data_IF_059615938454
#
_entry.id   IF_059615938454
#
_cell.length_a   1.000
_cell.length_b   1.000
_cell.length_c   1.000
_cell.angle_alpha   90.00
_cell.angle_beta   90.00
_cell.angle_gamma   90.00
#
_symmetry.space_group_name_H-M   'P 1'
#
loop_
_entity.id
_entity.type
_entity.pdbx_description
1 polymer ?
#
# COMPACT_ATOMS: atom_id res chain seq x y z
N UNK A 1 -47.43 -54.22 -16.82
CA UNK A 1 -47.29 -52.41 -17.13
C UNK A 1 -47.27 -51.97 -15.90
N UNK A 2 -45.75 -51.71 -15.48
CA UNK A 2 -45.16 -50.70 -14.43
C UNK A 2 -44.33 -49.75 -15.15
N UNK A 3 -44.89 -48.53 -15.55
CA UNK A 3 -44.29 -46.79 -15.90
C UNK A 3 -43.07 -46.59 -14.75
N UNK A 4 -42.35 -46.76 -14.65
CA UNK A 4 -41.29 -45.60 -13.74
C UNK A 4 -40.90 -44.85 -14.49
N UNK A 5 -41.26 -43.57 -14.56
CA UNK A 5 -41.18 -42.20 -14.29
C UNK A 5 -39.81 -41.60 -13.88
N UNK A 6 -38.87 -41.72 -14.07
CA UNK A 6 -37.71 -41.07 -13.34
C UNK A 6 -37.78 -39.70 -13.80
N UNK A 7 -37.69 -38.74 -12.72
CA UNK A 7 -37.40 -37.69 -12.48
C UNK A 7 -35.68 -37.16 -12.74
N UNK A 8 -35.48 -36.44 -14.14
CA UNK A 8 -34.48 -36.11 -14.04
C UNK A 8 -33.91 -34.63 -12.78
N UNK A 9 -33.96 -34.82 -12.09
CA UNK A 9 -33.94 -33.53 -11.38
C UNK A 9 -32.29 -32.46 -11.60
N UNK A 10 -31.99 -31.90 -12.58
CA UNK A 10 -31.33 -30.89 -12.85
C UNK A 10 -31.02 -29.45 -11.67
N UNK A 11 -30.57 -30.64 -11.23
CA UNK A 11 -29.63 -29.63 -10.13
C UNK A 11 -28.54 -28.47 -10.55
N UNK A 12 -29.02 -27.09 -11.01
CA UNK A 12 -28.29 -25.99 -11.46
C UNK A 12 -27.47 -25.89 -10.39
N UNK A 13 -25.84 -26.26 -10.10
CA UNK A 13 -25.17 -26.03 -9.60
C UNK A 13 -24.58 -24.40 -9.74
N UNK A 14 -24.99 -23.36 -9.20
CA UNK A 14 -24.89 -21.84 -9.45
C UNK A 14 -23.41 -21.97 -8.87
N UNK A 15 -22.22 -22.35 -9.37
CA UNK A 15 -20.93 -22.31 -8.92
C UNK A 15 -21.06 -19.97 -8.37
N UNK A 16 -21.00 -19.92 -7.17
CA UNK A 16 -20.56 -18.30 -7.19
C UNK A 16 -18.85 -18.59 -7.19
N UNK A 17 -18.77 -17.44 -8.78
CA UNK A 17 -17.54 -17.41 -8.35
C UNK A 17 -17.10 -16.13 -7.85
N UNK A 18 -16.45 -15.63 -7.02
CA UNK A 18 -15.82 -14.99 -6.49
C UNK A 18 -15.12 -13.71 -7.33
N UNK A 19 -15.62 -12.09 -7.97
CA UNK A 19 -14.57 -11.73 -8.51
C UNK A 19 -13.16 -11.73 -8.79
N UNK A 20 -12.49 -11.83 -7.67
CA UNK A 20 -11.04 -12.18 -7.20
C UNK A 20 -10.54 -13.72 -6.56
N UNK A 21 -9.43 -13.76 -6.67
CA UNK A 21 -8.87 -15.14 -6.48
C UNK A 21 -7.19 -15.19 -5.59
N UNK A 22 -6.83 -16.06 -5.18
CA UNK A 22 -5.61 -15.85 -4.50
C UNK A 22 -4.43 -16.10 -5.19
N UNK A 23 -4.90 -15.90 -6.69
CA UNK A 23 -3.21 -15.29 -7.75
C UNK A 23 -3.71 -13.88 -7.92
N UNK A 24 -4.21 -13.04 -7.78
CA UNK A 24 -4.67 -12.19 -8.03
C UNK A 24 -4.31 -10.97 -6.81
N UNK A 25 -3.46 -9.19 -7.08
CA UNK A 25 -2.57 -8.90 -6.20
C UNK A 25 -3.86 -8.11 -5.05
N UNK A 26 -5.33 -8.59 -5.67
CA UNK A 26 -6.72 -7.87 -4.36
C UNK A 26 -6.75 -8.77 -3.11
N UNK A 27 -6.02 -8.29 -2.36
CA UNK A 27 -6.59 -8.97 -0.96
C UNK A 27 -8.09 -9.39 -0.70
N UNK A 28 -8.41 -10.38 -0.39
CA UNK A 28 -10.18 -10.81 -0.43
C UNK A 28 -10.17 -10.35 1.26
N UNK A 29 -10.81 -9.58 1.70
CA UNK A 29 -11.15 -8.85 2.97
C UNK A 29 -12.75 -9.77 3.57
N UNK A 30 -12.84 -10.31 4.46
CA UNK A 30 -13.73 -10.87 5.24
C UNK A 30 -14.04 -10.23 6.27
N UNK A 31 -15.10 -10.69 6.96
CA UNK A 31 -15.32 -10.37 8.48
C UNK A 31 -14.20 -10.80 9.50
N UNK A 32 -13.73 -11.80 9.61
CA UNK A 32 -12.41 -12.63 10.28
C UNK A 32 -11.03 -12.38 9.90
N UNK A 33 -11.25 -11.56 8.91
CA UNK A 33 -9.30 -10.51 8.71
C UNK A 33 -9.36 -9.37 8.85
N UNK A 34 -10.64 -8.97 8.33
CA UNK A 34 -10.67 -6.96 7.98
C UNK A 34 -10.36 -6.02 9.31
N UNK A 35 -10.61 -6.37 10.23
CA UNK A 35 -9.77 -5.84 11.22
C UNK A 35 -8.66 -6.02 11.75
N UNK A 36 -7.44 -6.90 11.52
CA UNK A 36 -6.38 -7.42 11.34
C UNK A 36 -5.68 -7.14 10.49
N UNK A 37 -6.22 -7.13 8.93
CA UNK A 37 -5.97 -6.42 7.84
C UNK A 37 -5.72 -5.01 7.63
N UNK A 38 -6.86 -4.76 8.00
CA UNK A 38 -7.27 -3.18 7.68
C UNK A 38 -7.09 -2.33 8.84
N UNK A 39 -8.09 -2.68 9.94
CA UNK A 39 -8.04 -1.71 11.13
C UNK A 39 -6.56 -1.37 11.99
N UNK A 40 -5.94 -2.48 12.24
CA UNK A 40 -4.80 -2.63 12.94
C UNK A 40 -3.91 -2.43 11.71
N UNK A 41 -3.67 -1.79 10.51
CA UNK A 41 -2.77 -1.46 9.72
C UNK A 41 -2.39 -0.03 9.54
N UNK A 42 -1.26 -0.11 9.89
CA UNK A 42 -0.30 1.23 9.23
C UNK A 42 -0.29 1.97 7.68
N UNK A 43 -0.91 0.73 7.12
CA UNK A 43 -0.63 1.33 5.76
C UNK A 43 -1.87 1.78 5.28
N UNK A 44 -1.31 2.42 4.39
CA UNK A 44 -3.25 2.82 3.45
C UNK A 44 -3.93 2.06 2.81
N UNK A 45 -5.23 1.93 2.83
CA UNK A 45 -6.12 0.83 2.34
C UNK A 45 -6.76 1.16 1.10
N UNK A 46 -7.05 0.67 0.04
CA UNK A 46 -8.05 1.32 -0.75
C UNK A 46 -9.24 -0.45 -0.43
N UNK A 47 -10.54 -0.06 -0.43
CA UNK A 47 -11.49 -1.51 0.09
C UNK A 47 -12.54 -1.05 -1.25
N UNK A 48 -12.62 -1.63 -1.96
CA UNK A 48 -13.54 -2.27 -2.98
C UNK A 48 -15.39 -3.20 -1.86
N UNK A 49 -16.10 -2.80 -1.84
CA UNK A 49 -17.30 -3.18 -1.96
C UNK A 49 -18.28 -3.76 -2.81
N UNK A 50 -18.20 -5.05 -3.16
CA UNK A 50 -18.71 -5.50 -4.32
C UNK A 50 -19.74 -6.41 -3.50
N UNK A 51 -20.82 -6.73 -5.09
CA UNK A 51 -21.61 -8.23 -4.87
C UNK A 51 -21.33 -8.70 -6.77
N UNK A 52 -20.72 -10.36 -6.54
CA UNK A 52 -20.21 -11.33 -7.63
C UNK A 52 -21.73 -10.70 -8.84
N UNK A 53 -22.57 -10.57 -8.30
CA UNK A 53 -23.95 -10.36 -9.58
C UNK A 53 -23.94 -8.75 -10.06
N UNK A 54 -23.51 -7.83 -9.69
CA UNK A 54 -23.11 -6.61 -10.38
C UNK A 54 -22.58 -6.47 -11.66
N UNK A 55 -23.07 -6.09 -12.34
CA UNK A 55 -22.66 -5.76 -13.97
C UNK A 55 -21.40 -4.90 -13.43
N UNK A 56 -21.72 -3.88 -12.37
CA UNK A 56 -20.62 -2.85 -12.76
C UNK A 56 -19.42 -3.32 -11.72
N UNK A 57 -19.68 -4.11 -10.78
CA UNK A 57 -18.82 -4.39 -10.15
C UNK A 57 -17.76 -5.31 -11.18
N UNK A 58 -18.27 -6.27 -11.90
CA UNK A 58 -17.55 -6.61 -12.69
C UNK A 58 -16.62 -5.79 -13.91
N UNK A 59 -17.35 -5.27 -14.36
CA UNK A 59 -16.59 -3.93 -15.04
C UNK A 59 -15.55 -3.19 -14.40
N UNK A 60 -15.75 -3.17 -13.06
CA UNK A 60 -14.58 -2.31 -12.80
C UNK A 60 -13.28 -3.62 -12.25
N UNK A 61 -14.17 -4.83 -11.71
CA UNK A 61 -12.74 -5.82 -11.74
C UNK A 61 -11.45 -6.13 -12.59
N UNK A 62 -11.64 -5.82 -13.67
CA UNK A 62 -9.89 -5.87 -14.36
C UNK A 62 -9.28 -4.65 -14.14
N UNK A 63 -10.08 -3.28 -14.25
CA UNK A 63 -8.99 -2.01 -13.58
C UNK A 63 -8.59 -2.00 -11.95
N UNK A 64 -9.49 -2.98 -11.42
CA UNK A 64 -9.59 -2.73 -9.75
C UNK A 64 -7.79 -3.91 -9.64
N UNK A 65 -7.52 -5.14 -10.68
CA UNK A 65 -7.03 -5.89 -10.68
C UNK A 65 -5.40 -5.03 -10.90
N UNK A 66 -5.47 -4.01 -12.26
CA UNK A 66 -4.34 -3.65 -12.55
C UNK A 66 -3.76 -2.61 -11.15
N UNK A 67 -4.64 -1.90 -10.96
CA UNK A 67 -4.36 -1.24 -9.81
C UNK A 67 -4.02 -1.61 -8.84
N UNK A 68 -4.49 -3.04 -8.22
CA UNK A 68 -3.59 -3.57 -6.88
C UNK A 68 -2.11 -4.31 -7.36
N UNK A 69 -1.99 -4.16 -8.96
CA UNK A 69 -0.65 -4.70 -9.29
C UNK A 69 0.01 -3.44 -9.15
N UNK A 70 0.00 -2.48 -9.80
CA UNK A 70 0.70 -1.28 -9.64
C UNK A 70 0.56 -0.74 -8.50
N UNK A 71 0.00 -0.99 -7.36
CA UNK A 71 0.22 -0.19 -6.07
C UNK A 71 0.51 -1.51 -5.04
N UNK A 72 0.81 -2.53 -5.63
CA UNK A 72 1.93 -3.35 -4.79
C UNK A 72 3.14 -3.04 -3.96
N UNK A 73 3.04 -3.30 -2.45
CA UNK A 73 4.00 -2.94 -2.25
C UNK A 73 3.86 -1.21 -1.34
N UNK A 74 3.09 -0.43 -1.77
CA UNK A 74 3.05 1.00 -1.88
C UNK A 74 1.12 1.57 -1.18
N UNK A 75 0.45 0.91 -1.54
CA UNK A 75 -0.64 0.53 -1.32
C UNK A 75 -1.60 -0.74 -1.11
N UNK A 76 -2.26 -0.69 0.29
CA UNK A 76 -3.12 -1.95 -0.06
C UNK A 76 -4.20 -2.21 -0.39
N UNK A 77 -4.54 -2.83 -1.64
CA UNK A 77 -5.67 -2.93 -2.42
C UNK A 77 -6.62 -4.50 -1.87
N UNK A 78 -7.96 -3.98 -1.06
CA UNK A 78 -8.59 -5.14 -1.20
C UNK A 78 -10.16 -4.89 -1.71
N UNK A 79 -10.69 -6.49 -1.22
CA UNK A 79 -11.89 -6.32 -1.78
C UNK A 79 -13.02 -7.23 -1.01
N UNK A 80 -14.40 -6.67 -0.73
CA UNK A 80 -15.39 -7.16 0.75
C UNK A 80 -16.45 -7.62 -0.91
N UNK A 81 -16.82 -8.92 -0.64
CA UNK A 81 -18.21 -9.20 -0.82
C UNK A 81 -19.07 -8.99 0.41
N UNK A 82 -19.53 -7.73 -0.27
CA UNK A 82 -20.70 -6.92 0.62
C UNK A 82 -22.42 -7.71 0.51
N UNK A 83 -22.50 -8.28 -0.75
CA UNK A 83 -23.62 -9.17 -0.46
C UNK A 83 -23.51 -10.37 0.45
N UNK A 84 -23.01 -11.40 0.55
CA UNK A 84 -21.89 -12.23 1.47
C UNK A 84 -21.96 -11.28 2.77
N UNK A 85 -21.33 -10.33 2.96
CA UNK A 85 -20.76 -9.78 4.34
C UNK A 85 -21.58 -8.91 4.73
N UNK A 86 -23.11 -8.61 4.84
CA UNK A 86 -23.96 -7.36 4.60
C UNK A 86 -23.27 -6.68 5.68
N UNK A 87 -22.72 -7.11 6.87
CA UNK A 87 -22.87 -6.60 8.23
C UNK A 87 -21.78 -5.65 8.08
N UNK A 88 -20.62 -5.94 7.61
CA UNK A 88 -19.01 -5.69 7.19
C UNK A 88 -19.48 -4.47 6.46
N UNK A 89 -20.25 -4.52 5.36
CA UNK A 89 -20.38 -3.69 4.17
C UNK A 89 -21.13 -2.40 5.14
N UNK A 90 -22.33 -2.70 6.09
CA UNK A 90 -23.26 -1.71 6.68
C UNK A 90 -22.53 -1.44 7.64
N UNK A 91 -21.53 -1.70 8.30
CA UNK A 91 -20.68 -1.28 9.31
C UNK A 91 -20.16 0.45 8.48
N UNK A 92 -19.58 0.22 6.99
CA UNK A 92 -19.45 1.21 6.40
C UNK A 92 -20.39 2.03 5.70
N UNK A 93 -21.49 1.90 5.99
CA UNK A 93 -23.22 3.04 4.94
C UNK A 93 -22.62 2.27 3.76
N UNK A 94 -22.68 1.18 3.47
CA UNK A 94 -22.40 0.48 2.23
C UNK A 94 -23.87 0.49 1.64
N UNK A 95 -24.35 1.16 0.65
CA UNK A 95 -25.90 1.17 0.04
C UNK A 95 -26.03 0.58 -1.44
N UNK A 96 -24.68 0.40 -2.12
CA UNK A 96 -25.04 0.38 -3.65
C UNK A 96 -23.38 0.28 -3.92
N UNK A 97 -23.40 -0.69 -5.10
CA UNK A 97 -21.77 -1.64 -5.63
C UNK A 97 -22.10 -0.93 -6.64
N UNK A 98 -20.34 -0.75 -7.28
CA UNK A 98 -19.28 -0.97 -6.52
C UNK A 98 -19.35 0.38 -4.99
N UNK A 99 -19.08 0.02 -4.19
CA UNK A 99 -18.86 1.35 -3.27
C UNK A 99 -16.80 1.50 -3.19
N UNK A 100 -16.14 1.96 -3.30
CA UNK A 100 -15.05 1.88 -2.48
C UNK A 100 -14.68 3.23 -1.79
N UNK A 101 -13.62 2.50 -0.20
CA UNK A 101 -13.18 3.45 0.65
C UNK A 101 -11.72 3.44 0.65
N UNK A 102 -11.49 4.80 1.34
CA UNK A 102 -9.70 5.20 1.63
C UNK A 102 -9.99 5.02 2.82
N UNK A 103 -9.02 4.37 3.29
CA UNK A 103 -8.65 3.88 4.95
C UNK A 103 -7.59 4.28 5.23
N UNK A 104 -7.18 5.68 5.43
CA UNK A 104 -6.10 6.59 6.04
C UNK A 104 -5.09 5.94 7.36
N UNK A 105 -4.82 7.48 8.01
CA UNK A 105 -4.30 7.66 9.23
C UNK A 105 -5.57 6.80 10.26
N UNK A 106 -6.59 7.23 10.14
CA UNK A 106 -7.72 7.06 11.08
C UNK A 106 -8.27 6.10 10.33
N UNK A 107 -8.04 5.06 10.65
CA UNK A 107 -8.77 3.80 10.16
C UNK A 107 -10.56 3.34 10.83
N UNK A 108 -10.92 4.44 11.14
CA UNK A 108 -12.09 4.60 12.19
C UNK A 108 -12.98 5.17 11.04
N UNK A 109 -12.52 6.51 10.33
CA UNK A 109 -12.92 7.32 9.49
C UNK A 109 -12.74 7.07 7.74
N UNK A 110 -13.02 6.13 7.26
CA UNK A 110 -12.92 5.69 6.18
C UNK A 110 -13.64 7.12 5.44
N UNK A 111 -13.35 7.37 4.35
CA UNK A 111 -12.91 8.70 3.04
C UNK A 111 -13.79 7.32 2.26
N UNK A 112 -15.08 7.83 1.60
CA UNK A 112 -15.33 7.42 0.42
C UNK A 112 -14.73 8.15 -0.91
N UNK A 113 -14.49 7.09 -1.63
CA UNK A 113 -13.84 7.01 -2.94
C UNK A 113 -15.02 7.74 -4.17
N UNK A 114 -14.58 8.75 -4.97
CA UNK A 114 -16.05 9.45 -5.80
C UNK A 114 -15.64 9.64 -6.87
N UNK A 115 -13.81 9.32 -7.64
CA UNK A 115 -13.65 9.48 -8.35
C UNK A 115 -13.23 8.44 -10.28
N UNK A 116 -12.90 8.38 -10.81
CA UNK A 116 -13.04 7.67 -11.86
C UNK A 116 -12.59 6.01 -11.63
N UNK A 117 -13.15 5.23 -12.23
CA UNK A 117 -13.23 3.49 -12.17
C UNK A 117 -12.20 3.10 -12.99
N UNK A 118 -11.55 3.86 -13.57
CA UNK A 118 -10.11 3.41 -14.39
C UNK A 118 -8.66 3.51 -13.44
N UNK A 119 -8.10 2.39 -13.51
CA UNK A 119 -6.66 1.88 -12.92
C UNK A 119 -6.06 3.03 -12.62
N UNK A 120 -5.72 3.98 -13.39
CA UNK A 120 -5.31 5.45 -13.76
C UNK A 120 -5.56 6.20 -12.35
N UNK A 121 -7.26 6.79 -12.22
CA UNK A 121 -8.07 7.58 -11.81
C UNK A 121 -7.72 6.81 -10.09
N UNK A 122 -7.40 5.43 -10.22
CA UNK A 122 -7.54 5.01 -8.82
C UNK A 122 -5.79 5.18 -8.04
N UNK A 123 -5.12 5.15 -9.44
CA UNK A 123 -3.63 4.65 -8.73
C UNK A 123 -3.32 6.03 -8.55
N UNK A 124 -3.99 7.36 -8.96
CA UNK A 124 -4.09 8.87 -9.13
C UNK A 124 -4.57 9.17 -7.21
N UNK A 125 -5.14 8.75 -7.02
CA UNK A 125 -6.03 9.07 -5.74
C UNK A 125 -5.29 8.18 -4.49
N UNK A 126 -4.77 6.96 -4.77
CA UNK A 126 -4.12 6.19 -3.73
C UNK A 126 -2.77 7.22 -3.54
N UNK A 127 -1.80 7.54 -4.66
CA UNK A 127 -1.04 8.25 -4.54
C UNK A 127 -1.29 9.91 -3.85
N UNK A 128 -2.21 10.27 -3.91
CA UNK A 128 -2.55 11.13 -3.76
C UNK A 128 -3.40 11.47 -2.05
N UNK A 129 -3.62 10.11 -1.33
CA UNK A 129 -3.99 9.83 -0.01
C UNK A 129 -2.96 9.27 0.59
N UNK A 130 -2.03 8.82 0.11
CA UNK A 130 -0.60 8.47 0.56
C UNK A 130 0.07 9.86 0.67
N UNK A 131 0.35 10.39 -0.04
CA UNK A 131 0.88 11.78 0.05
C UNK A 131 0.69 12.62 1.57
N UNK A 132 -1.47 12.46 1.76
CA UNK A 132 -1.71 13.08 3.06
C UNK A 132 -1.40 12.32 4.07
N UNK A 133 -1.35 10.82 4.38
CA UNK A 133 -1.16 10.27 5.22
C UNK A 133 0.78 10.49 5.99
N UNK A 134 1.61 10.43 4.79
CA UNK A 134 2.50 11.03 5.31
C UNK A 134 3.44 12.24 5.54
N UNK A 135 2.56 13.03 4.82
CA UNK A 135 2.50 14.50 6.09
C UNK A 135 1.97 14.61 7.19
N UNK A 136 0.69 14.09 7.36
CA UNK A 136 -0.28 13.68 8.97
C UNK A 136 1.03 12.94 9.78
N UNK A 137 1.55 12.01 9.69
CA UNK A 137 3.05 11.61 9.92
C UNK A 137 4.33 12.21 10.71
N UNK A 138 4.16 13.07 9.75
CA UNK A 138 5.70 14.22 9.62
C UNK A 138 4.91 14.99 10.42
N UNK A 139 3.64 15.34 10.34
CA UNK A 139 3.43 16.48 11.13
C UNK A 139 2.89 16.22 12.87
N UNK A 140 3.43 15.00 13.62
CA UNK A 140 3.25 14.66 14.95
C UNK A 140 1.66 14.04 15.12
N UNK A 141 0.82 14.21 13.82
CA UNK A 141 -0.34 14.50 14.23
C UNK A 141 -1.27 12.87 14.40
N UNK A 142 -1.04 11.52 14.85
CA UNK A 142 -1.46 10.35 14.73
C UNK A 142 -2.54 10.46 15.11
N UNK A 143 -3.62 10.16 14.79
CA UNK A 143 -4.98 10.16 15.27
C UNK A 143 -4.92 8.52 15.80
N UNK A 144 -5.25 8.82 17.32
CA UNK A 144 -5.89 7.39 18.19
C UNK A 144 -6.01 6.31 18.00
N UNK A 145 -4.73 5.41 18.20
CA UNK A 145 -4.05 4.46 19.12
C UNK A 145 -2.93 4.93 20.32
N UNK A 146 -3.74 4.38 21.93
CA UNK A 146 -3.66 4.65 22.20
C UNK A 146 -3.37 3.60 23.41
N UNK A 147 -1.86 2.68 22.99
CA UNK A 147 -0.89 2.07 23.79
C UNK A 147 0.52 2.37 24.33
N UNK A 148 1.22 3.04 24.82
CA UNK A 148 2.37 2.38 25.43
C UNK A 148 2.89 4.20 25.29
N UNK A 149 2.96 5.30 26.79
CA UNK A 149 3.83 6.40 26.55
C UNK A 149 4.99 5.43 26.89
N UNK A 150 6.28 5.84 25.66
CA UNK A 150 7.56 5.77 25.81
C UNK A 150 7.74 7.23 25.24
N UNK A 151 8.99 7.74 26.20
CA UNK A 151 9.32 9.18 26.50
C UNK A 151 10.42 9.17 25.25
N UNK A 152 9.54 10.31 24.18
CA UNK A 152 10.59 10.62 23.24
C UNK A 152 11.45 11.04 23.95
N UNK A 153 12.52 10.84 23.77
CA UNK A 153 14.10 11.31 23.77
C UNK A 153 14.32 11.72 22.48
N UNK A 154 15.05 13.38 22.16
CA UNK A 154 15.94 13.74 21.61
C UNK A 154 16.72 12.54 20.82
N UNK A 155 16.46 11.31 20.10
CA UNK A 155 17.45 10.47 19.58
C UNK A 155 17.99 10.64 18.35
N UNK A 156 19.24 10.82 18.42
CA UNK A 156 19.51 11.56 16.88
C UNK A 156 19.62 10.51 16.25
N UNK A 157 18.71 9.88 15.29
CA UNK A 157 18.68 9.01 14.25
C UNK A 157 19.91 8.08 13.81
N UNK A 158 20.26 7.18 14.33
CA UNK A 158 20.95 5.80 13.93
C UNK A 158 21.07 5.64 12.62
N UNK A 159 21.89 6.24 11.74
CA UNK A 159 22.30 6.01 10.06
C UNK A 159 22.05 4.31 10.54
N UNK A 160 21.14 3.86 10.73
CA UNK A 160 21.26 1.94 10.50
C UNK A 160 20.41 1.68 9.20
N UNK A 161 19.75 2.86 9.09
CA UNK A 161 18.80 2.67 7.77
C UNK A 161 19.27 3.38 6.47
N UNK A 162 20.25 3.84 6.64
CA UNK A 162 20.81 4.42 5.42
C UNK A 162 21.65 3.66 4.69
N UNK A 163 21.42 3.49 3.51
CA UNK A 163 22.43 2.31 3.06
C UNK A 163 23.51 3.08 2.21
N UNK A 164 24.53 2.72 2.74
CA UNK A 164 26.04 3.03 2.13
C UNK A 164 26.31 2.59 0.74
N UNK A 165 26.22 2.81 -0.22
CA UNK A 165 26.74 2.18 -1.21
C UNK A 165 28.04 2.85 -2.10
N UNK A 166 28.52 1.77 -2.70
CA UNK A 166 29.50 2.10 -3.21
C UNK A 166 29.74 1.94 -4.74
N UNK A 167 31.19 2.14 -5.58
CA UNK A 167 31.36 1.59 -6.89
C UNK A 167 30.78 0.40 -6.77
N UNK A 168 31.08 -0.41 -6.02
CA UNK A 168 31.69 -2.21 -6.66
C UNK A 168 29.90 -2.70 -6.16
N UNK A 169 29.36 -1.84 -5.18
CA UNK A 169 27.80 -2.31 -5.02
C UNK A 169 26.84 -1.30 -5.90
N UNK A 170 26.80 0.03 -5.83
CA UNK A 170 25.57 0.33 -6.85
C UNK A 170 24.94 -0.32 -8.01
N UNK A 171 25.71 -0.68 -8.57
CA UNK A 171 24.54 -1.75 -9.72
C UNK A 171 23.77 -2.70 -9.57
N UNK A 172 25.04 -3.24 -8.19
CA UNK A 172 24.01 -4.49 -8.02
C UNK A 172 22.94 -4.80 -6.80
N UNK A 173 22.55 -2.97 -6.45
CA UNK A 173 21.84 -2.70 -5.90
C UNK A 173 20.70 -2.03 -5.61
N UNK A 174 20.91 -1.11 -6.56
CA UNK A 174 20.15 -0.30 -7.34
C UNK A 174 19.79 -0.35 -8.26
N UNK A 175 20.61 -0.20 -9.94
CA UNK A 175 20.20 -0.64 -10.68
C UNK A 175 19.46 -2.17 -11.64
N UNK A 176 19.90 -3.02 -10.41
CA UNK A 176 19.24 -4.27 -10.68
C UNK A 176 17.93 -4.69 -9.85
N UNK A 177 17.68 -3.83 -9.18
CA UNK A 177 16.91 -3.76 -8.21
C UNK A 177 15.38 -3.22 -8.78
N UNK A 178 14.10 -4.00 -8.23
CA UNK A 178 13.11 -3.60 -8.87
C UNK A 178 12.12 -2.27 -7.38
N UNK A 179 13.02 -2.28 -6.37
CA UNK A 179 12.82 -1.14 -5.46
C UNK A 179 13.12 0.44 -5.86
N UNK A 180 12.50 1.02 -5.24
CA UNK A 180 12.89 2.84 -5.75
C UNK A 180 14.14 3.24 -5.15
N UNK A 181 14.89 4.09 -5.57
CA UNK A 181 16.23 3.97 -4.94
C UNK A 181 16.14 5.41 -4.94
N UNK A 182 16.66 6.60 -3.39
CA UNK A 182 16.94 7.88 -3.25
C UNK A 182 18.36 7.91 -2.62
N UNK A 183 19.09 8.46 -3.52
CA UNK A 183 20.43 8.14 -3.26
C UNK A 183 21.34 9.24 -3.00
N UNK A 184 21.85 10.39 -2.03
CA UNK A 184 22.47 11.11 -1.67
C UNK A 184 24.02 11.22 -2.29
N UNK A 185 24.47 11.82 -3.37
CA UNK A 185 26.06 12.16 -2.59
C UNK A 185 26.39 13.36 -1.84
N UNK A 186 27.30 12.58 -1.40
CA UNK A 186 27.55 13.85 -0.45
C UNK A 186 29.21 13.75 -0.44
N UNK A 187 30.15 14.53 0.33
CA UNK A 187 31.48 15.20 0.57
C UNK A 187 31.37 15.11 2.01
N UNK A 188 32.18 14.20 2.88
CA UNK A 188 32.41 14.59 4.66
C UNK A 188 32.47 15.63 4.83
N UNK A 189 33.35 16.66 4.10
CA UNK A 189 33.70 17.83 4.32
C UNK A 189 33.02 18.86 4.47
N UNK A 190 31.49 18.45 3.24
CA UNK A 190 30.63 19.54 3.45
C UNK A 190 29.77 20.04 4.37
N UNK A 191 30.04 21.14 4.90
CA UNK A 191 29.16 21.77 5.92
C UNK A 191 27.39 21.89 5.71
N UNK A 192 26.95 21.89 4.44
CA UNK A 192 25.50 21.75 3.90
C UNK A 192 25.30 20.22 4.03
N UNK A 193 25.79 19.42 3.53
CA UNK A 193 25.81 17.91 3.84
C UNK A 193 25.26 17.26 4.82
N UNK A 194 26.21 17.61 6.27
CA UNK A 194 26.61 17.54 7.77
C UNK A 194 25.02 17.82 8.35
N UNK A 195 24.59 18.91 8.10
CA UNK A 195 22.91 19.54 8.58
C UNK A 195 21.86 19.31 8.15
N UNK A 196 22.01 18.24 7.12
CA UNK A 196 21.00 17.33 5.95
C UNK A 196 21.27 15.90 6.17
N UNK A 197 22.23 15.25 7.06
CA UNK A 197 22.69 13.78 7.77
C UNK A 197 21.48 14.01 8.15
N UNK A 198 20.96 14.28 9.78
CA UNK A 198 20.16 14.07 10.80
C UNK A 198 18.65 13.44 9.86
N UNK A 199 18.51 14.19 8.87
CA UNK A 199 17.12 14.55 8.56
C UNK A 199 17.19 13.26 7.37
N UNK A 200 17.94 13.16 6.78
CA UNK A 200 18.08 12.36 5.82
C UNK A 200 18.32 10.80 6.39
N UNK A 201 19.02 10.33 7.79
CA UNK A 201 18.93 9.51 8.42
C UNK A 201 17.40 8.77 9.18
N UNK A 202 16.53 10.66 9.41
CA UNK A 202 15.03 9.81 9.56
C UNK A 202 14.03 9.65 8.39
N UNK A 203 14.40 10.15 7.07
CA UNK A 203 13.54 10.35 6.67
C UNK A 203 13.70 8.34 5.97
N UNK A 204 14.78 7.40 6.01
CA UNK A 204 15.68 6.39 5.28
C UNK A 204 14.74 5.56 6.56
N UNK A 205 14.27 5.97 8.21
CA UNK A 205 13.54 5.21 8.86
C UNK A 205 12.04 5.28 8.40
N UNK A 206 11.46 6.06 8.43
CA UNK A 206 10.10 6.34 8.18
C UNK A 206 9.79 5.73 7.13
N UNK A 207 10.80 6.25 5.73
CA UNK A 207 10.41 5.62 4.70
C UNK A 207 10.49 4.43 4.48
N UNK A 208 11.44 3.72 4.69
CA UNK A 208 11.59 2.25 5.24
C UNK A 208 10.58 1.24 5.65
N UNK A 209 10.03 2.02 7.15
CA UNK A 209 8.74 1.06 7.66
C UNK A 209 7.48 2.06 6.94
N UNK A 210 7.10 2.86 6.39
CA UNK A 210 5.93 2.72 5.31
C UNK A 210 5.90 1.90 4.31
N UNK A 211 6.85 1.82 3.40
CA UNK A 211 7.39 1.35 2.00
C UNK A 211 7.34 -0.42 2.54
N UNK A 212 8.05 -0.62 3.33
CA UNK A 212 8.05 -1.96 3.72
C UNK A 212 8.87 -2.34 3.30
N UNK A 213 10.23 -1.35 2.97
CA UNK A 213 11.52 -1.64 1.85
C UNK A 213 11.05 -1.24 0.60
N UNK A 214 9.96 -1.01 0.25
CA UNK A 214 10.15 -0.59 -1.40
C UNK A 214 10.70 0.91 -1.81
N UNK A 215 10.96 1.72 -0.69
CA UNK A 215 11.54 3.00 -1.16
C UNK A 215 12.92 2.77 -0.06
N UNK A 216 14.16 3.08 -0.34
CA UNK A 216 15.19 3.22 0.23
C UNK A 216 16.04 4.28 -0.12
N UNK A 217 16.56 4.95 1.06
CA UNK A 217 16.94 5.83 0.97
C UNK A 217 18.70 5.26 1.28
N UNK A 218 19.99 6.34 0.29
CA UNK A 218 21.14 5.66 0.39
C UNK A 218 22.22 6.74 0.71
N UNK A 219 23.78 6.62 0.47
CA UNK A 219 24.41 7.65 0.81
C UNK A 219 25.54 6.82 0.24
N UNK A 220 26.22 7.61 -0.63
CA UNK A 220 27.72 7.85 -1.55
C UNK A 220 28.49 8.73 -1.11
N UNK A 221 29.74 8.50 -0.59
CA UNK A 221 30.72 9.47 -0.23
C UNK A 221 31.73 9.59 -1.59
N UNK A 222 31.43 10.70 -2.44
CA UNK A 222 31.85 11.33 -3.96
C UNK A 222 33.04 11.34 -3.54
N UNK A 223 33.77 11.77 -2.80
CA UNK A 223 35.63 11.94 -2.73
C UNK A 223 35.82 10.15 -2.41
N UNK A 224 35.27 9.26 -2.13
CA UNK A 224 35.71 8.11 -2.23
C UNK A 224 35.34 7.27 -3.51
N UNK A 225 34.60 6.97 -3.62
CA UNK A 225 33.58 6.77 -4.54
C UNK A 225 33.25 7.48 -6.08
N UNK A 226 34.36 7.92 -6.42
CA UNK A 226 34.64 9.00 -8.22
C UNK A 226 34.28 8.29 -9.02
N UNK A 227 34.04 6.57 -9.34
CA UNK A 227 33.76 6.58 -10.62
C UNK A 227 32.35 6.48 -10.44
N UNK A 228 31.23 6.39 -9.76
CA UNK A 228 29.98 6.23 -9.62
C UNK A 228 29.58 7.87 -9.37
N UNK A 229 30.16 8.62 -9.15
CA UNK A 229 30.12 10.18 -8.25
C UNK A 229 30.08 11.10 -9.99
N UNK A 230 31.48 10.14 -10.86
CA UNK A 230 31.89 10.67 -12.17
C UNK A 230 30.69 10.21 -13.33
N UNK A 231 30.12 8.94 -12.83
CA UNK A 231 28.97 8.73 -13.79
C UNK A 231 28.03 9.51 -13.54
N UNK A 232 27.60 10.07 -13.02
CA UNK A 232 26.48 10.86 -12.64
C UNK A 232 26.61 12.28 -12.53
N UNK A 233 27.37 12.49 -12.67
CA UNK A 233 28.48 14.08 -12.98
C UNK A 233 28.32 15.00 -11.49
N UNK A 234 28.21 14.25 -10.34
CA UNK A 234 28.26 14.91 -9.07
C UNK A 234 29.85 15.62 -9.18
#
# INVERSE_FOLDING_TARGET
LLFVLGTVSCTLFLAVNGLYSASDDVIELTPTNFNKEVIQSESLWLVEFYAPWCGHCQRLTPEWKKAATALKGVVKVGAVDADKHQSLGGQYGVRGFPTIKIFGANKNKAEDYQGGRTSDAIVDAALSALRLLVKDRLSGRSGGYSSGKQSRESGGGDKKDVIELTDDSFDKKVINSDDVWMVEFYAPWCGHCKNLEPEWAAAATEVKEQTKGKVKLAAVDATVNQMLAGRYGV
#
